data_IF_070539054767
#
_entry.id   IF_070539054767
#
_cell.length_a   1.000
_cell.length_b   1.000
_cell.length_c   1.000
_cell.angle_alpha   90.00
_cell.angle_beta   90.00
_cell.angle_gamma   90.00
#
_symmetry.space_group_name_H-M   'P 1'
#
loop_
_entity.id
_entity.type
_entity.pdbx_description
1 polymer ?
#
# COMPACT_ATOMS: atom_id res chain seq x y z
N UNK A 1 -17.46 6.09 -21.72
CA UNK A 1 -17.46 4.49 -21.70
C UNK A 1 -18.26 4.65 -20.35
N UNK A 2 -18.43 5.58 -19.29
CA UNK A 2 -19.13 5.81 -18.26
C UNK A 2 -20.28 5.92 -18.92
N UNK A 3 -20.58 6.64 -19.88
CA UNK A 3 -22.11 6.87 -20.40
C UNK A 3 -23.02 5.96 -21.02
N UNK A 4 -21.98 4.74 -21.41
CA UNK A 4 -22.37 3.98 -21.91
C UNK A 4 -22.97 2.38 -20.99
N UNK A 5 -22.56 2.30 -19.72
CA UNK A 5 -22.71 1.92 -18.27
C UNK A 5 -23.94 1.93 -17.98
N UNK A 6 -23.86 3.65 -17.60
CA UNK A 6 -25.09 4.32 -17.14
C UNK A 6 -25.01 4.14 -15.77
N UNK A 7 -24.15 3.32 -14.67
CA UNK A 7 -24.50 2.88 -13.33
C UNK A 7 -22.98 3.60 -12.01
N UNK A 8 -23.17 4.46 -11.44
CA UNK A 8 -22.46 4.92 -10.48
C UNK A 8 -21.02 3.83 -10.15
N UNK A 9 -21.35 2.68 -10.19
CA UNK A 9 -20.47 1.54 -9.98
C UNK A 9 -19.90 0.46 -11.13
N UNK A 10 -20.11 1.25 -12.27
CA UNK A 10 -19.66 -0.17 -13.44
C UNK A 10 -20.20 -1.29 -13.59
N UNK A 11 -21.43 -1.58 -12.84
CA UNK A 11 -22.67 -2.35 -12.70
C UNK A 11 -22.90 -3.33 -14.04
N UNK A 12 -23.37 -2.47 -14.53
CA UNK A 12 -23.59 -2.55 -16.22
C UNK A 12 -22.67 -3.95 -17.06
N UNK A 13 -21.44 -3.12 -17.45
CA UNK A 13 -20.99 -3.56 -18.21
C UNK A 13 -19.85 -4.20 -17.32
N UNK A 14 -19.37 -3.96 -16.13
CA UNK A 14 -17.75 -4.50 -15.15
C UNK A 14 -16.96 -3.28 -15.10
N UNK A 15 -16.42 -3.28 -13.67
CA UNK A 15 -15.38 -2.58 -13.55
C UNK A 15 -14.37 -3.24 -14.64
N UNK A 16 -14.23 -4.17 -14.27
CA UNK A 16 -12.88 -5.11 -15.55
C UNK A 16 -13.03 -4.96 -17.26
N UNK A 17 -13.95 -4.68 -17.57
CA UNK A 17 -14.13 -4.64 -18.61
C UNK A 17 -13.66 -2.97 -19.21
N UNK A 18 -14.41 -2.37 -18.64
CA UNK A 18 -14.16 -0.49 -18.55
C UNK A 18 -11.87 -0.53 -18.05
N UNK A 19 -11.99 -0.84 -17.25
CA UNK A 19 -10.44 -1.27 -16.62
C UNK A 19 -9.82 -1.60 -18.54
N UNK A 20 -9.89 -2.94 -18.95
CA UNK A 20 -8.86 -3.47 -20.18
C UNK A 20 -9.29 -2.44 -20.87
N UNK A 21 -10.16 -1.69 -21.28
CA UNK A 21 -10.28 -0.81 -22.38
C UNK A 21 -10.06 0.37 -22.17
N UNK A 22 -9.93 0.94 -20.53
CA UNK A 22 -9.03 2.09 -20.89
C UNK A 22 -7.75 2.17 -20.10
N UNK A 23 -7.09 1.13 -20.06
CA UNK A 23 -5.50 0.89 -20.21
C UNK A 23 -5.03 0.78 -21.59
N UNK A 24 -5.85 -0.15 -22.33
CA UNK A 24 -5.60 0.10 -23.91
C UNK A 24 -5.58 0.67 -24.56
N UNK A 25 -6.90 1.67 -24.46
CA UNK A 25 -6.63 3.24 -25.32
C UNK A 25 -5.44 4.08 -24.68
N UNK A 26 -5.10 4.21 -23.60
CA UNK A 26 -3.56 5.29 -23.28
C UNK A 26 -3.01 4.20 -23.98
N UNK A 27 -2.02 3.20 -23.88
CA UNK A 27 -1.43 2.65 -24.73
C UNK A 27 -1.24 2.91 -26.05
N UNK A 28 -2.81 2.47 -26.80
CA UNK A 28 -2.63 3.19 -28.19
C UNK A 28 -2.33 4.61 -28.25
N UNK A 29 -2.95 5.36 -27.35
CA UNK A 29 -2.72 6.83 -27.02
C UNK A 29 -1.41 7.44 -27.23
N UNK A 30 -0.72 6.81 -26.67
CA UNK A 30 0.73 6.70 -26.47
C UNK A 30 1.92 6.72 -27.96
N UNK A 31 0.89 5.28 -28.38
CA UNK A 31 1.83 4.71 -29.64
C UNK A 31 0.99 5.73 -30.83
N UNK A 32 0.33 6.46 -30.75
CA UNK A 32 -0.29 7.00 -31.58
C UNK A 32 0.69 8.60 -32.33
N UNK A 33 1.41 8.58 -30.71
CA UNK A 33 2.22 9.89 -30.55
C UNK A 33 3.41 9.81 -30.86
N UNK A 34 3.52 8.65 -30.58
CA UNK A 34 5.36 7.74 -30.60
C UNK A 34 6.41 8.15 -29.50
N UNK A 35 5.62 8.36 -28.22
CA UNK A 35 6.26 8.80 -27.14
C UNK A 35 5.54 7.66 -25.91
N UNK A 36 7.05 7.01 -25.14
CA UNK A 36 6.64 6.30 -24.00
C UNK A 36 5.21 6.52 -23.16
N UNK A 37 4.71 5.55 -23.04
CA UNK A 37 3.47 5.39 -21.94
C UNK A 37 3.49 6.31 -20.77
N UNK A 38 4.62 6.46 -19.95
CA UNK A 38 4.54 7.50 -18.97
C UNK A 38 4.46 8.75 -19.41
N UNK A 39 5.19 9.45 -20.43
CA UNK A 39 4.95 10.47 -21.25
C UNK A 39 3.55 10.87 -21.72
N UNK A 40 3.21 10.44 -22.01
CA UNK A 40 1.60 10.48 -22.31
C UNK A 40 0.73 10.11 -20.79
N UNK A 41 1.05 9.81 -20.07
CA UNK A 41 0.23 9.09 -18.95
C UNK A 41 0.85 11.56 -17.86
N UNK A 42 2.11 11.61 -18.47
CA UNK A 42 2.15 12.80 -17.70
C UNK A 42 1.68 14.16 -18.80
N UNK A 43 1.68 13.95 -19.93
CA UNK A 43 0.54 14.91 -20.84
C UNK A 43 -0.91 14.66 -20.11
N UNK A 44 -1.50 13.55 -20.25
CA UNK A 44 -2.58 13.93 -20.08
C UNK A 44 -2.76 14.34 -18.23
N UNK A 45 -2.19 13.76 -17.27
CA UNK A 45 -2.24 14.40 -15.91
C UNK A 45 -1.89 15.79 -15.63
N UNK A 46 -0.97 16.73 -16.94
CA UNK A 46 -0.93 17.62 -16.25
C UNK A 46 0.50 17.80 -15.73
N UNK A 47 0.68 16.74 -15.38
CA UNK A 47 1.98 16.98 -14.37
C UNK A 47 3.23 17.42 -15.49
N UNK A 48 3.58 18.40 -14.24
CA UNK A 48 4.58 19.17 -14.56
C UNK A 48 6.44 18.19 -15.06
N UNK A 49 6.20 18.15 -13.54
CA UNK A 49 7.93 17.43 -13.44
C UNK A 49 7.52 16.14 -13.38
N UNK A 50 7.89 15.14 -13.68
CA UNK A 50 8.22 13.55 -13.19
C UNK A 50 9.22 13.32 -12.22
N UNK A 51 8.78 12.62 -11.47
CA UNK A 51 9.76 11.65 -10.33
C UNK A 51 9.74 10.63 -10.33
N UNK A 52 11.01 9.86 -10.25
CA UNK A 52 10.98 8.70 -9.99
C UNK A 52 10.75 7.76 -8.65
N UNK A 53 10.22 6.71 -8.55
CA UNK A 53 9.21 6.75 -7.54
C UNK A 53 10.04 5.48 -6.40
N UNK A 54 9.96 5.92 -5.03
CA UNK A 54 10.16 5.00 -4.44
C UNK A 54 9.45 3.43 -4.48
N UNK A 55 10.48 2.85 -4.14
CA UNK A 55 9.81 1.16 -3.99
C UNK A 55 9.53 0.84 -2.38
N UNK A 56 8.44 0.52 -2.46
CA UNK A 56 7.63 -0.36 -0.92
C UNK A 56 7.52 -1.85 -1.61
N UNK A 57 8.47 -2.66 -1.17
CA UNK A 57 8.85 -4.34 -1.13
C UNK A 57 7.87 -4.97 0.08
N UNK A 58 6.78 -5.66 -0.25
CA UNK A 58 6.41 -6.55 0.52
C UNK A 58 7.03 -7.86 1.08
N UNK A 59 8.05 -7.83 1.75
CA UNK A 59 8.77 -9.17 2.18
C UNK A 59 8.46 -10.03 3.63
N UNK A 60 7.25 -9.58 4.05
CA UNK A 60 6.61 -10.74 4.57
C UNK A 60 5.07 -10.47 5.28
N UNK A 61 4.23 -11.58 4.59
CA UNK A 61 2.66 -11.20 4.26
C UNK A 61 1.81 -12.29 5.28
N UNK A 62 0.86 -12.11 5.41
CA UNK A 62 -0.20 -12.96 5.76
C UNK A 62 -1.38 -13.34 5.08
N UNK A 63 -1.97 -14.72 5.22
CA UNK A 63 -3.44 -14.86 5.06
C UNK A 63 -3.42 -15.84 3.66
N UNK A 64 -4.06 -15.21 2.65
CA UNK A 64 -4.07 -16.07 1.24
C UNK A 64 -2.75 -15.83 0.59
N UNK A 65 -1.66 -15.22 1.59
CA UNK A 65 -0.34 -15.36 0.93
C UNK A 65 0.53 -15.76 1.52
N UNK A 66 0.75 -16.49 2.85
CA UNK A 66 1.20 -17.14 3.44
C UNK A 66 0.22 -17.92 5.35
N UNK A 67 0.71 -19.44 4.79
CA UNK A 67 0.21 -20.17 5.73
C UNK A 67 0.81 -19.42 7.40
N UNK A 68 -0.17 -18.51 8.34
CA UNK A 68 1.26 -18.38 9.08
C UNK A 68 0.05 -17.48 10.14
N UNK A 69 0.22 -16.98 11.49
CA UNK A 69 -0.71 -16.73 12.33
C UNK A 69 -0.39 -14.90 12.51
N UNK A 70 0.37 -14.49 11.34
CA UNK A 70 0.42 -13.34 11.55
C UNK A 70 -0.83 -12.43 11.82
N UNK A 71 -1.35 -11.31 12.51
CA UNK A 71 -2.46 -10.50 12.43
C UNK A 71 -2.07 -8.88 11.64
N UNK A 72 -0.68 -8.53 11.51
CA UNK A 72 -0.74 -7.69 10.32
C UNK A 72 -0.28 -8.10 9.04
N UNK A 73 -0.92 -7.44 7.50
CA UNK A 73 -1.06 -8.40 6.64
C UNK A 73 0.28 -8.01 5.84
N UNK A 74 0.82 -7.32 5.75
CA UNK A 74 2.46 -6.65 5.02
C UNK A 74 3.63 -6.10 5.27
N UNK A 75 4.31 -6.41 5.49
CA UNK A 75 5.59 -5.79 5.94
C UNK A 75 6.58 -5.57 4.86
N UNK A 76 6.66 -4.18 4.63
CA UNK A 76 7.69 -3.55 3.77
C UNK A 76 8.80 -3.33 4.13
N UNK A 77 9.89 -2.81 3.31
CA UNK A 77 10.75 -2.39 3.03
C UNK A 77 11.15 -1.33 2.37
N UNK A 78 11.46 0.06 2.33
CA UNK A 78 11.27 0.96 1.70
C UNK A 78 12.96 2.26 1.31
N UNK A 79 13.65 1.48 0.40
CA UNK A 79 14.95 1.90 0.80
C UNK A 79 15.25 3.36 0.00
N UNK A 80 14.50 4.29 0.93
CA UNK A 80 14.40 5.64 1.08
C UNK A 80 15.78 6.54 0.40
N UNK A 81 16.93 6.31 0.86
CA UNK A 81 18.25 6.73 0.54
C UNK A 81 19.13 6.45 -0.29
N UNK A 82 18.63 6.20 -1.05
CA UNK A 82 19.30 5.45 -1.99
C UNK A 82 19.62 6.45 -3.15
N UNK A 83 20.65 7.12 -4.23
CA UNK A 83 20.41 8.15 -4.87
C UNK A 83 20.13 7.29 -6.33
N UNK A 84 19.79 6.49 -6.58
CA UNK A 84 19.12 5.98 -7.58
C UNK A 84 18.23 5.34 -7.72
N UNK A 85 17.03 4.75 -8.65
CA UNK A 85 16.12 3.82 -8.28
C UNK A 85 16.44 1.93 -8.53
N UNK A 86 17.67 2.08 -9.58
CA UNK A 86 18.72 1.18 -9.81
C UNK A 86 19.27 0.73 -8.46
N UNK A 87 19.47 1.54 -7.45
CA UNK A 87 20.04 1.22 -5.86
C UNK A 87 19.25 1.13 -4.87
N UNK A 88 17.61 1.30 -4.61
CA UNK A 88 16.93 1.04 -4.29
C UNK A 88 16.38 -0.42 -4.91
N UNK A 89 16.59 -0.53 -5.85
CA UNK A 89 16.14 -2.41 -6.44
C UNK A 89 16.89 -3.49 -6.14
N UNK A 90 18.46 -2.77 -6.22
CA UNK A 90 19.62 -3.53 -5.41
C UNK A 90 19.79 -3.73 -3.87
N UNK A 91 18.96 -3.16 -3.04
CA UNK A 91 18.88 -2.83 -1.66
C UNK A 91 17.69 -3.67 -1.30
N UNK A 92 16.31 -3.63 -2.01
CA UNK A 92 15.30 -4.41 -1.75
C UNK A 92 16.00 -5.84 -1.87
N UNK A 93 16.09 -5.91 -3.17
CA UNK A 93 16.44 -7.64 -3.30
C UNK A 93 17.73 -8.07 -2.46
N UNK A 94 18.86 -7.27 -2.04
CA UNK A 94 19.53 -8.28 -1.53
C UNK A 94 19.21 -8.51 0.18
N UNK A 95 18.46 -6.86 0.45
CA UNK A 95 17.94 -7.40 2.30
C UNK A 95 16.48 -8.64 1.98
N UNK A 96 16.33 -8.57 0.72
CA UNK A 96 14.93 -9.48 0.56
C UNK A 96 15.48 -11.12 0.70
N UNK A 97 16.57 -11.40 -0.07
CA UNK A 97 17.48 -12.67 0.19
C UNK A 97 17.99 -12.53 1.16
N UNK A 98 18.60 -12.22 1.65
CA UNK A 98 19.15 -11.96 3.60
C UNK A 98 18.11 -12.50 4.45
N UNK A 99 16.63 -11.63 4.19
CA UNK A 99 15.70 -11.95 4.94
C UNK A 99 15.11 -13.58 4.93
N UNK A 100 15.06 -13.93 3.38
CA UNK A 100 14.88 -15.37 3.51
C UNK A 100 15.68 -16.37 4.03
N UNK A 101 17.02 -15.94 3.93
CA UNK A 101 17.53 -16.99 4.25
C UNK A 101 17.61 -17.04 5.99
N UNK A 102 17.42 -15.59 6.82
CA UNK A 102 16.96 -15.65 7.83
C UNK A 102 15.69 -16.47 8.55
N UNK A 103 14.57 -16.35 7.64
CA UNK A 103 13.38 -17.31 8.07
C UNK A 103 13.33 -18.52 7.95
N UNK A 104 14.50 -18.77 7.02
CA UNK A 104 14.68 -20.12 6.32
C UNK A 104 15.83 -20.79 7.73
N UNK A 105 16.13 -20.25 8.16
CA UNK A 105 16.88 -20.81 9.54
C UNK A 105 16.50 -21.04 10.49
N UNK A 106 15.41 -20.13 10.57
CA UNK A 106 14.79 -20.12 11.95
C UNK A 106 12.98 -21.25 12.09
N UNK A 107 12.35 -20.66 11.09
CA UNK A 107 11.25 -21.34 11.00
C UNK A 107 11.13 -22.59 9.86
N UNK A 108 12.43 -22.96 9.42
CA UNK A 108 12.51 -23.95 7.88
C UNK A 108 11.72 -23.26 6.34
N UNK A 109 10.80 -24.06 6.33
CA UNK A 109 9.56 -23.43 4.97
C UNK A 109 8.39 -22.05 5.60
N UNK A 110 8.11 -22.03 7.19
CA UNK A 110 6.89 -21.36 7.17
C UNK A 110 7.69 -19.98 7.38
N UNK A 111 6.78 -19.00 7.63
CA UNK A 111 6.37 -18.04 7.96
C UNK A 111 6.76 -17.33 9.46
N UNK A 112 6.89 -16.28 10.19
CA UNK A 112 6.93 -15.91 11.30
C UNK A 112 5.26 -15.52 11.45
N UNK A 113 5.18 -15.86 13.05
CA UNK A 113 3.71 -15.90 13.58
C UNK A 113 3.51 -14.85 14.46
N UNK A 114 4.52 -13.70 14.74
CA UNK A 114 4.04 -12.89 15.57
C UNK A 114 4.78 -11.35 14.79
N UNK A 115 3.38 -10.28 15.41
CA UNK A 115 4.03 -8.93 14.37
C UNK A 115 5.18 -8.37 14.20
N UNK A 116 5.94 -8.44 15.85
CA UNK A 116 7.16 -7.66 16.16
C UNK A 116 8.29 -8.49 16.01
N UNK A 117 7.82 -9.88 16.03
CA UNK A 117 8.89 -10.42 15.70
C UNK A 117 9.29 -10.62 13.92
N UNK A 118 8.10 -10.14 13.45
CA UNK A 118 8.37 -9.80 11.65
C UNK A 118 9.39 -8.71 11.31
N UNK A 119 8.56 -8.07 12.49
CA UNK A 119 9.48 -6.31 12.24
C UNK A 119 11.46 -7.03 12.54
N UNK A 120 11.68 -7.32 14.05
CA UNK A 120 12.60 -7.76 14.31
C UNK A 120 13.71 -9.00 12.94
N UNK A 121 13.21 -9.21 12.81
CA UNK A 121 13.50 -9.63 11.70
C UNK A 121 14.16 -9.42 10.07
N UNK A 122 12.92 -8.43 10.18
CA UNK A 122 13.10 -7.51 8.97
C UNK A 122 14.21 -6.25 9.32
N UNK A 123 14.21 -5.84 10.62
CA UNK A 123 15.46 -5.20 11.13
C UNK A 123 17.01 -6.01 10.76
N UNK A 124 16.31 -7.16 11.19
CA UNK A 124 18.08 -8.32 11.23
C UNK A 124 18.76 -8.82 9.82
N UNK A 125 17.56 -8.33 8.69
CA UNK A 125 18.08 -8.65 7.66
C UNK A 125 18.63 -7.38 7.12
N UNK A 126 17.81 -6.09 7.39
CA UNK A 126 18.39 -5.11 6.80
C UNK A 126 19.85 -4.72 7.55
N UNK A 127 20.11 -5.02 8.49
CA UNK A 127 21.22 -5.00 9.16
C UNK A 127 22.36 -5.88 8.58
N UNK A 128 22.12 -7.16 8.18
CA UNK A 128 22.42 -8.14 7.79
C UNK A 128 22.94 -7.69 6.15
N UNK A 129 22.69 -7.14 6.13
CA UNK A 129 22.66 -6.73 4.55
C UNK A 129 23.64 -5.20 4.11
N UNK A 130 24.01 -4.72 4.93
CA UNK A 130 24.66 -3.64 5.24
C UNK A 130 23.78 -2.20 5.11
N UNK A 131 22.54 -2.32 5.34
CA UNK A 131 21.39 -1.07 4.82
C UNK A 131 20.80 -0.22 6.24
N UNK A 132 21.77 -0.98 7.45
CA UNK A 132 20.61 0.17 8.00
C UNK A 132 21.11 1.99 8.43
N UNK A 133 19.89 2.33 8.55
CA UNK A 133 19.50 3.83 8.57
C UNK A 133 19.34 4.39 6.97
N UNK A 134 19.55 3.47 6.23
CA UNK A 134 19.36 3.39 4.38
C UNK A 134 17.49 3.31 4.21
N UNK A 135 17.26 1.91 4.79
CA UNK A 135 16.14 1.62 4.45
C UNK A 135 15.59 1.63 5.84
N UNK A 136 13.54 1.90 5.61
CA UNK A 136 12.63 1.69 6.43
C UNK A 136 11.71 0.64 6.55
N UNK A 137 10.94 0.84 6.80
CA UNK A 137 9.80 -0.16 7.39
C UNK A 137 8.32 0.33 6.77
N UNK A 138 7.79 -0.62 6.48
CA UNK A 138 6.35 0.16 5.91
C UNK A 138 5.50 -1.03 6.26
N UNK A 139 4.14 -0.67 7.35
CA UNK A 139 3.11 -1.89 7.24
C UNK A 139 1.65 -1.75 6.67
N UNK A 140 1.09 -2.69 6.45
CA UNK A 140 -0.18 -2.78 6.22
C UNK A 140 -1.01 -4.00 7.05
N UNK A 141 -2.08 -3.35 7.72
CA UNK A 141 -2.65 -3.38 8.84
C UNK A 141 -4.23 -4.67 8.34
N UNK A 142 -4.89 -4.04 7.08
CA UNK A 142 -5.83 -4.44 6.89
C UNK A 142 -6.71 -4.69 8.05
N UNK A 143 -7.00 -4.15 8.56
CA UNK A 143 -7.53 -4.05 10.07
C UNK A 143 -8.98 -4.34 10.07
N UNK A 144 -9.70 -4.16 9.15
CA UNK A 144 -10.91 -4.60 8.61
C UNK A 144 -11.12 -5.71 8.53
N UNK A 145 -10.29 -7.28 8.36
CA UNK A 145 -9.95 -8.09 8.32
C UNK A 145 -9.52 -8.99 9.39
N UNK A 146 -9.51 -7.87 10.48
CA UNK A 146 -9.30 -8.82 11.79
C UNK A 146 -10.43 -8.23 13.24
N UNK A 147 -11.02 -7.34 12.23
CA UNK A 147 -12.37 -6.90 13.08
C UNK A 147 -13.50 -7.37 13.46
N UNK A 148 -13.83 -7.91 14.69
CA UNK A 148 -14.89 -8.67 15.82
C UNK A 148 -16.13 -8.14 15.31
N UNK A 149 -17.00 -9.03 15.50
CA UNK A 149 -18.52 -8.41 15.67
C UNK A 149 -18.95 -7.48 16.90
N UNK A 150 -17.91 -7.04 17.57
CA UNK A 150 -18.00 -5.96 19.08
C UNK A 150 -17.33 -4.47 18.89
N UNK A 151 -17.21 -4.90 17.39
CA UNK A 151 -15.99 -3.40 17.41
C UNK A 151 -14.84 -3.48 18.29
N UNK A 152 -14.03 -4.20 17.56
CA UNK A 152 -12.84 -4.95 18.47
C UNK A 152 -11.79 -5.93 17.25
N UNK A 153 -10.18 -5.39 17.73
CA UNK A 153 -9.65 -5.99 16.15
C UNK A 153 -9.23 -7.10 16.77
N UNK A 154 -9.32 -8.48 16.57
CA UNK A 154 -8.65 -9.81 17.62
C UNK A 154 -7.21 -9.90 16.78
N UNK A 155 -6.70 -9.29 16.82
CA UNK A 155 -4.64 -9.70 16.53
C UNK A 155 -3.85 -11.04 16.78
N UNK A 156 -5.40 -11.89 17.07
CA UNK A 156 -4.95 -13.63 17.19
C UNK A 156 -6.06 -14.33 16.34
N UNK A 157 -6.52 -13.95 15.40
CA UNK A 157 -7.97 -14.26 14.96
C UNK A 157 -8.28 -15.40 14.52
N UNK A 158 -6.56 -16.05 13.91
CA UNK A 158 -6.43 -17.17 13.06
C UNK A 158 -6.75 -18.16 14.11
N UNK A 159 -5.74 -17.91 15.30
CA UNK A 159 -5.59 -19.28 16.36
C UNK A 159 -7.39 -19.31 17.79
N UNK A 160 -7.75 -19.89 16.65
CA UNK A 160 -9.29 -20.23 17.50
C UNK A 160 -9.47 -21.55 18.06
N UNK A 161 -9.62 -21.98 19.32
CA UNK A 161 -10.50 -20.38 20.03
C UNK A 161 -9.49 -19.96 21.29
N UNK A 162 -9.28 -18.60 20.98
CA UNK A 162 -7.72 -17.99 21.33
C UNK A 162 -8.48 -17.71 23.20
N UNK A 163 -7.66 -16.85 24.06
CA UNK A 163 -7.87 -16.14 25.48
C UNK A 163 -8.53 -14.63 25.49
N UNK A 164 -8.74 -14.25 24.40
CA UNK A 164 -9.00 -12.96 24.06
C UNK A 164 -7.96 -11.92 24.69
N UNK A 165 -6.53 -12.15 25.00
CA UNK A 165 -5.78 -11.09 25.62
C UNK A 165 -5.19 -10.47 24.25
N UNK A 166 -5.21 -10.83 22.75
CA UNK A 166 -4.90 -9.94 22.27
C UNK A 166 -5.81 -9.38 21.32
N UNK A 167 -7.11 -9.46 22.38
CA UNK A 167 -8.62 -8.36 21.41
C UNK A 167 -8.60 -7.02 21.79
N UNK A 168 -8.13 -5.64 21.04
CA UNK A 168 -7.67 -4.75 21.56
C UNK A 168 -9.33 -3.10 21.16
N UNK A 169 -9.35 -2.78 21.84
CA UNK A 169 -9.99 -1.88 21.16
C UNK A 169 -9.38 -0.54 20.38
N UNK A 170 -10.29 -0.09 19.75
CA UNK A 170 -9.34 0.97 18.94
C UNK A 170 -8.35 2.00 19.74
N UNK A 171 -8.50 2.42 20.66
CA UNK A 171 -7.72 3.05 21.49
C UNK A 171 -5.95 1.96 21.60
N UNK A 172 -6.16 0.69 22.42
CA UNK A 172 -5.49 -0.36 22.61
C UNK A 172 -4.89 -0.03 21.42
N UNK A 173 -5.31 -0.35 20.09
CA UNK A 173 -4.69 -0.69 18.84
C UNK A 173 -4.07 0.46 18.11
N UNK A 174 -4.29 1.59 18.45
CA UNK A 174 -3.77 3.11 18.12
C UNK A 174 -2.49 3.31 18.92
N UNK A 175 -2.36 3.18 20.16
CA UNK A 175 -1.02 2.76 21.25
C UNK A 175 0.01 1.47 20.66
N UNK A 176 -0.82 0.38 19.90
CA UNK A 176 0.13 -0.42 19.43
C UNK A 176 0.76 0.09 18.63
N UNK A 177 -0.01 0.86 17.36
CA UNK A 177 1.10 1.67 16.17
C UNK A 177 2.28 2.57 17.01
N UNK A 178 1.38 3.24 18.03
CA UNK A 178 2.49 4.15 18.42
C UNK A 178 4.37 3.34 18.69
N UNK A 179 3.40 1.98 19.78
CA UNK A 179 4.82 1.77 20.45
C UNK A 179 5.66 1.11 19.55
N UNK A 180 5.12 0.50 18.41
CA UNK A 180 5.75 -0.11 17.35
C UNK A 180 6.68 1.12 16.40
N UNK A 181 6.01 2.26 16.08
CA UNK A 181 6.59 3.55 15.44
C UNK A 181 7.79 4.22 16.28
N UNK A 182 7.74 3.92 17.86
CA UNK A 182 8.73 4.04 18.79
C UNK A 182 9.95 3.35 18.20
N UNK A 183 9.71 1.97 17.90
CA UNK A 183 10.62 0.90 18.66
C UNK A 183 11.49 0.50 17.07
N UNK A 184 10.76 0.98 15.90
CA UNK A 184 10.94 0.91 14.75
C UNK A 184 11.34 1.87 13.79
N UNK A 185 12.07 1.64 12.64
CA UNK A 185 11.94 2.66 11.80
C UNK A 185 11.06 2.86 10.58
N UNK A 186 9.30 2.82 11.21
CA UNK A 186 7.94 2.77 10.80
C UNK A 186 8.10 3.76 9.77
N UNK A 187 7.63 3.44 8.62
CA UNK A 187 7.03 5.57 7.37
C UNK A 187 6.04 5.17 7.24
N UNK A 188 5.41 4.88 6.35
CA UNK A 188 3.98 4.00 6.60
C UNK A 188 3.55 3.15 6.85
N UNK A 189 1.89 3.37 7.55
CA UNK A 189 0.85 2.35 8.15
C UNK A 189 -0.28 2.75 7.24
N UNK A 190 -0.90 1.18 7.04
CA UNK A 190 -1.62 1.11 5.45
C UNK A 190 -3.04 0.44 6.44
N UNK A 191 -3.68 1.24 6.43
CA UNK A 191 -5.04 0.82 7.00
C UNK A 191 -5.16 0.20 8.22
N UNK A 192 -4.70 1.27 9.29
CA UNK A 192 -4.58 1.03 10.64
C UNK A 192 -5.69 0.56 11.26
N UNK A 193 -6.96 0.99 11.08
CA UNK A 193 -8.42 0.57 11.23
C UNK A 193 -9.46 0.48 10.13
N UNK A 194 -10.58 -0.36 10.74
CA UNK A 194 -11.45 -0.35 10.19
C UNK A 194 -11.92 0.72 9.03
N UNK A 195 -12.43 0.56 7.85
CA UNK A 195 -12.24 0.92 6.71
C UNK A 195 -13.54 2.29 7.38
N UNK A 196 -14.75 2.13 8.12
CA UNK A 196 -15.61 3.03 8.46
C UNK A 196 -15.28 3.61 10.17
N UNK A 197 -14.24 3.41 10.68
CA UNK A 197 -13.51 3.85 11.52
C UNK A 197 -12.97 5.92 11.47
N UNK A 198 -13.37 6.37 10.89
CA UNK A 198 -12.85 7.68 11.03
C UNK A 198 -12.47 8.54 12.02
N UNK A 199 -12.83 8.11 13.43
CA UNK A 199 -12.24 8.82 14.86
C UNK A 199 -10.73 7.91 14.80
N UNK A 200 -11.00 6.96 14.88
CA UNK A 200 -9.67 6.86 14.79
C UNK A 200 -8.62 6.43 14.17
N UNK A 201 -9.08 6.67 13.36
CA UNK A 201 -7.47 7.06 11.75
C UNK A 201 -7.46 9.04 12.10
N UNK A 202 -8.38 9.40 11.92
CA UNK A 202 -8.08 10.65 12.91
C UNK A 202 -7.09 10.99 13.90
N UNK A 203 -7.86 9.84 14.45
CA UNK A 203 -7.10 9.81 16.19
C UNK A 203 -5.24 9.83 16.20
N UNK A 204 -4.80 8.80 15.32
CA UNK A 204 -3.65 8.07 15.14
C UNK A 204 -2.96 9.36 14.31
N UNK A 205 -3.65 10.25 13.25
CA UNK A 205 -2.98 10.59 12.04
C UNK A 205 -2.70 12.22 13.29
N UNK A 206 -3.57 12.70 14.35
CA UNK A 206 -2.78 13.64 15.07
C UNK A 206 -1.86 13.15 15.91
N UNK A 207 -1.55 12.01 16.31
CA UNK A 207 -0.66 11.65 17.40
C UNK A 207 0.40 11.59 16.58
N UNK A 208 0.76 10.83 15.66
CA UNK A 208 2.18 10.64 15.16
C UNK A 208 2.55 10.97 13.70
N UNK A 209 3.66 11.44 13.31
CA UNK A 209 4.61 12.06 12.33
C UNK A 209 4.60 11.33 11.28
N UNK A 210 3.75 10.27 10.99
CA UNK A 210 4.06 9.82 9.61
C UNK A 210 3.07 9.53 8.42
N UNK A 211 3.19 8.63 7.07
CA UNK A 211 2.68 8.58 6.40
C UNK A 211 1.29 7.20 6.84
N UNK A 212 0.30 7.67 6.67
CA UNK A 212 -0.85 7.20 6.73
C UNK A 212 -1.93 7.05 6.22
N UNK A 213 -1.10 5.64 5.13
CA UNK A 213 -2.21 4.76 4.16
C UNK A 213 -3.79 4.53 3.81
N UNK A 214 -4.00 4.87 3.33
CA UNK A 214 -5.58 3.80 2.90
C UNK A 214 -5.47 3.17 2.11
N UNK A 215 -6.44 1.94 2.34
CA UNK A 215 -7.07 1.11 0.56
C UNK A 215 -8.19 1.22 0.58
N UNK A 216 -8.78 0.13 2.45
CA UNK A 216 -10.30 0.01 1.87
C UNK A 216 -10.93 1.17 2.32
N UNK A 217 -10.56 2.39 3.37
CA UNK A 217 -11.07 3.19 3.37
C UNK A 217 -11.37 4.37 2.70
N UNK A 218 -10.58 4.69 1.48
CA UNK A 218 -10.59 5.44 0.22
C UNK A 218 -11.42 4.47 -0.98
N UNK A 219 -11.13 3.68 -1.24
CA UNK A 219 -11.42 2.42 -2.70
C UNK A 219 -11.50 3.28 -3.59
N UNK A 220 -10.14 4.06 -3.81
CA UNK A 220 -9.66 5.36 -4.91
C UNK A 220 -11.07 6.05 -5.49
N UNK A 221 -12.09 6.40 -4.57
CA UNK A 221 -13.26 6.68 -4.80
C UNK A 221 -13.02 8.26 -3.84
N UNK A 222 -13.43 9.22 -4.89
CA UNK A 222 -13.52 10.70 -4.85
C UNK A 222 -14.11 11.40 -3.78
N UNK A 223 -15.41 10.49 -3.35
CA UNK A 223 -16.63 11.00 -2.10
C UNK A 223 -15.44 10.50 -1.03
N UNK A 224 -15.15 9.37 -0.77
CA UNK A 224 -14.45 9.06 0.11
C UNK A 224 -12.93 10.18 0.41
N UNK A 225 -12.30 10.24 -0.45
CA UNK A 225 -11.12 11.09 -0.51
C UNK A 225 -11.27 12.28 0.05
N UNK A 226 -12.63 13.09 -0.44
CA UNK A 226 -13.05 14.52 -0.01
C UNK A 226 -13.50 14.12 1.66
N UNK A 227 -14.43 13.14 1.99
CA UNK A 227 -14.29 13.43 3.43
C UNK A 227 -13.44 12.85 4.55
N UNK A 228 -12.42 11.89 3.90
CA UNK A 228 -11.33 11.92 4.47
C UNK A 228 -10.24 13.21 4.64
N UNK A 229 -9.88 14.21 3.87
CA UNK A 229 -9.98 15.61 4.10
C UNK A 229 -10.12 16.25 4.84
N UNK A 230 -11.82 16.11 4.80
CA UNK A 230 -12.35 17.07 6.05
C UNK A 230 -12.58 16.25 7.17
N UNK A 231 -12.58 14.84 7.81
CA UNK A 231 -11.79 14.08 9.20
C UNK A 231 -10.65 14.10 9.49
N UNK A 232 -9.43 14.59 8.55
CA UNK A 232 -8.17 14.50 8.44
C UNK A 232 -7.93 12.96 9.28
N UNK A 233 -8.62 12.13 8.31
CA UNK A 233 -8.32 10.43 8.54
C UNK A 233 -6.73 9.71 8.18
N UNK A 234 -6.10 10.52 6.78
CA UNK A 234 -5.09 9.79 6.30
C UNK A 234 -4.49 11.00 5.30
N UNK A 235 -3.19 10.43 5.06
CA UNK A 235 -2.74 11.79 4.45
C UNK A 235 -1.76 11.04 3.14
N UNK A 236 -2.20 9.92 2.71
CA UNK A 236 -1.52 8.87 1.20
C UNK A 236 -2.88 8.22 1.24
N UNK A 237 -2.98 8.27 -0.20
CA UNK A 237 -3.52 7.07 -1.12
C UNK A 237 -3.66 6.37 -1.68
N UNK A 238 -3.93 4.97 -1.32
CA UNK A 238 -3.27 3.71 -2.18
C UNK A 238 -3.99 3.54 -3.72
N UNK A 239 -3.42 3.83 -4.43
CA UNK A 239 -3.88 3.90 -5.51
C UNK A 239 -4.28 2.53 -6.58
N UNK A 240 -5.35 1.90 -6.29
CA UNK A 240 -5.49 1.06 -7.33
C UNK A 240 -6.65 1.24 -8.42
N UNK A 241 -5.73 1.13 -9.92
CA UNK A 241 -6.65 1.57 -10.83
C UNK A 241 -7.94 1.37 -11.12
N UNK A 242 -8.06 -0.43 -11.21
CA UNK A 242 -8.91 -1.13 -11.15
C UNK A 242 -10.05 -1.19 -9.86
N UNK A 243 -10.35 -0.38 -8.81
CA UNK A 243 -11.20 -0.02 -7.86
C UNK A 243 -11.82 1.10 -8.61
N UNK A 244 -11.38 2.26 -9.28
CA UNK A 244 -12.14 2.87 -9.73
C UNK A 244 -12.44 2.86 -11.07
N UNK A 245 -11.92 1.76 -11.78
CA UNK A 245 -12.18 1.08 -13.27
C UNK A 245 -11.78 2.01 -14.36
N UNK A 246 -11.28 2.91 -14.23
CA UNK A 246 -10.78 4.12 -15.73
C UNK A 246 -9.35 4.47 -15.17
N UNK A 247 -8.51 5.11 -16.29
CA UNK A 247 -7.02 5.66 -16.02
C UNK A 247 -7.29 7.02 -15.55
N UNK A 248 -8.38 7.60 -16.11
CA UNK A 248 -8.89 8.72 -15.85
C UNK A 248 -9.45 9.30 -14.80
N UNK A 249 -10.52 8.62 -14.36
CA UNK A 249 -10.83 8.36 -12.89
C UNK A 249 -9.24 8.79 -11.72
N UNK A 250 -8.99 7.47 -12.33
CA UNK A 250 -7.63 6.91 -11.02
C UNK A 250 -6.59 8.02 -11.49
N UNK A 251 -6.48 8.83 -12.21
CA UNK A 251 -5.57 10.21 -12.39
C UNK A 251 -6.05 11.80 -11.56
N UNK A 252 -7.52 11.64 -11.98
CA UNK A 252 -8.25 12.17 -11.01
C UNK A 252 -7.97 12.51 -9.54
N UNK A 253 -8.39 11.33 -9.25
CA UNK A 253 -8.40 10.74 -7.72
C UNK A 253 -6.82 11.38 -7.18
N UNK A 254 -5.72 10.85 -7.99
CA UNK A 254 -4.37 11.33 -7.63
C UNK A 254 -4.17 13.04 -7.45
N UNK A 255 -4.64 13.62 -8.40
CA UNK A 255 -4.60 14.88 -8.31
C UNK A 255 -5.34 15.33 -7.46
N UNK A 256 -6.93 14.84 -6.78
CA UNK A 256 -7.33 15.60 -5.98
C UNK A 256 -6.82 15.17 -4.55
N UNK A 257 -6.50 13.88 -4.12
CA UNK A 257 -5.74 13.53 -2.75
C UNK A 257 -4.11 14.94 -3.13
N UNK A 258 -3.57 15.00 -4.42
CA UNK A 258 -2.27 15.80 -4.17
C UNK A 258 -2.79 17.20 -4.01
N UNK A 259 -3.66 17.50 -4.73
CA UNK A 259 -4.44 18.96 -4.50
C UNK A 259 -4.58 19.70 -3.10
N UNK A 260 -5.21 18.43 -2.27
CA UNK A 260 -5.22 18.53 -0.83
C UNK A 260 -3.76 18.58 0.26
N UNK A 261 -2.19 18.59 -0.39
CA UNK A 261 -1.25 17.82 0.03
C UNK A 261 -1.08 16.42 0.32
N UNK A 262 -2.02 15.84 0.19
CA UNK A 262 -1.82 14.21 0.21
C UNK A 262 -0.78 13.72 -0.46
N UNK A 263 -0.13 12.50 -0.31
CA UNK A 263 0.83 11.36 -0.65
C UNK A 263 0.01 10.39 -1.71
N UNK A 264 0.76 9.66 -2.72
CA UNK A 264 -0.04 8.80 -3.35
C UNK A 264 0.93 7.56 -3.62
N UNK A 265 0.63 6.60 -3.46
CA UNK A 265 1.13 5.39 -3.31
C UNK A 265 0.43 4.55 -4.59
N UNK A 266 0.95 4.27 -5.61
CA UNK A 266 0.88 3.28 -6.63
C UNK A 266 0.88 2.20 -6.16
N UNK A 267 -0.43 1.65 -6.49
CA UNK A 267 -0.70 0.07 -5.53
C UNK A 267 -0.62 -1.18 -6.55
N UNK A 268 -0.03 -2.52 -6.94
CA UNK A 268 -0.65 -3.60 -7.69
C UNK A 268 -1.70 -4.00 -7.01
N UNK A 269 -2.26 -5.14 -7.34
CA UNK A 269 -3.29 -6.37 -6.80
C UNK A 269 -2.76 -7.37 -6.09
N UNK A 270 -2.99 -8.16 -5.53
CA UNK A 270 -2.58 -9.73 -5.15
C UNK A 270 -2.88 -10.45 -6.24
N UNK A 271 -3.60 -10.43 -6.86
CA UNK A 271 -3.49 -11.22 -8.16
C UNK A 271 -3.43 -10.16 -9.30
N UNK A 272 -1.78 -10.60 -9.47
CA UNK A 272 -1.15 -9.32 -10.54
C UNK A 272 -1.06 -9.95 -12.18
N UNK A 273 -1.02 -9.35 -12.58
CA UNK A 273 -0.44 -10.02 -14.44
C UNK A 273 1.31 -9.64 -14.81
N UNK A 274 1.41 -10.11 -16.01
CA UNK A 274 2.65 -9.45 -16.67
C UNK A 274 2.50 -7.85 -16.36
N UNK A 275 1.36 -7.36 -16.67
CA UNK A 275 1.10 -6.30 -17.17
C UNK A 275 1.70 -5.29 -16.63
N UNK A 276 2.62 -3.75 -17.30
CA UNK A 276 3.59 -3.09 -16.89
C UNK A 276 3.42 -1.98 -16.44
N UNK A 277 1.72 -1.49 -16.87
CA UNK A 277 1.14 -0.29 -16.96
C UNK A 277 1.79 0.50 -15.68
N UNK A 278 1.05 -0.13 -14.30
CA UNK A 278 1.54 0.95 -13.02
C UNK A 278 2.72 1.28 -13.24
N UNK A 279 3.63 1.01 -13.22
CA UNK A 279 5.20 1.43 -12.87
C UNK A 279 5.21 2.51 -14.05
N UNK A 280 4.82 2.60 -15.31
CA UNK A 280 4.40 3.87 -16.31
C UNK A 280 3.65 4.87 -15.86
N UNK A 281 2.60 4.52 -14.85
CA UNK A 281 1.34 5.26 -14.45
C UNK A 281 1.95 6.66 -13.32
N UNK A 282 2.95 5.41 -12.93
CA UNK A 282 3.41 5.71 -11.20
C UNK A 282 4.32 7.28 -11.24
N UNK A 283 5.40 6.66 -12.55
CA UNK A 283 6.36 7.92 -12.94
C UNK A 283 5.34 9.32 -13.64
N UNK A 284 4.36 8.64 -14.37
CA UNK A 284 3.86 9.55 -14.96
C UNK A 284 3.22 10.75 -14.91
N UNK A 285 2.20 10.47 -13.79
CA UNK A 285 1.74 11.57 -12.49
C UNK A 285 2.26 11.57 -11.54
N UNK A 286 3.82 11.42 -11.72
CA UNK A 286 4.99 11.53 -10.60
C UNK A 286 4.27 11.13 -9.03
N UNK A 287 3.94 9.87 -8.44
CA UNK A 287 3.07 9.45 -7.33
C UNK A 287 4.11 9.54 -6.47
N UNK A 288 5.65 9.22 -6.68
CA UNK A 288 7.07 8.93 -5.65
C UNK A 288 7.06 8.14 -4.80
N UNK A 289 5.52 7.30 -5.04
CA UNK A 289 5.88 6.23 -4.29
C UNK A 289 5.05 5.27 -5.13
N UNK A 290 5.79 3.97 -5.05
CA UNK A 290 4.85 2.61 -5.88
C UNK A 290 4.80 1.50 -4.85
N UNK A 291 4.09 0.80 -4.67
CA UNK A 291 3.77 -1.04 -3.90
C UNK A 291 3.40 -1.98 -5.13
N UNK A 292 4.65 -2.70 -5.61
CA UNK A 292 4.26 -3.77 -6.66
C UNK A 292 4.61 -5.20 -6.25
N UNK A 293 4.89 -5.44 -4.77
CA UNK A 293 5.47 -6.79 -4.36
C UNK A 293 7.11 -6.83 -3.84
N UNK A 294 6.91 -8.13 -3.90
CA UNK A 294 8.37 -8.61 -3.65
C UNK A 294 9.30 -8.40 -4.42
N UNK A 295 10.49 -8.44 -4.23
CA UNK A 295 11.80 -8.10 -5.76
C UNK A 295 12.20 -10.10 -5.31
N UNK A 296 11.38 -10.81 -5.74
CA UNK A 296 11.31 -12.54 -5.73
C UNK A 296 11.80 -13.22 -6.80
#
# INVERSE_FOLDING_TARGET
>A
MLDIDGTPNQSKLGANAFFGVSLSLCRAGAGDKAIPLYKHIQKISGTKELIMTVLAFNVINRGSHADNNLAMQEFMILPVRESTFAEALRTGSEVYHTLKGIIKAEYGQDACNDNREGLVLVMDAIDKAGYTGKTKIGMDGAASEVLTKYAKYDLNFKNQPNDGAHVLNAQGLCEFYKEYVKDFPIVPIEDPFDQDDWSSWASLQSSVDMQLVDDDLLVTNPKRITEAIQKKACNALLLKVNQIGTVTESIQAALDSKATGGDVMVSHRSGETEDNFIADLSVGFASGQIRTGAPC
#
